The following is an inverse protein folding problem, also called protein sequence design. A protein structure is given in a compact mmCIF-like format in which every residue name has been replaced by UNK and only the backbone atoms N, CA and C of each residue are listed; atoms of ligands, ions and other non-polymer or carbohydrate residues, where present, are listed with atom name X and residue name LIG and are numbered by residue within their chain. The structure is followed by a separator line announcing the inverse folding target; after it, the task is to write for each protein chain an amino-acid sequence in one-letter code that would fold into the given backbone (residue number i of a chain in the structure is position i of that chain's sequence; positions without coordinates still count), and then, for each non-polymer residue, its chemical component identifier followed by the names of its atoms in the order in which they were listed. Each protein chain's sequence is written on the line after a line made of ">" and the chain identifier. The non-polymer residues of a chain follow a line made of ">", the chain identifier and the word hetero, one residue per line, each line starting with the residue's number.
data_IF_582977276031
#
_entry.id   IF_582977276031
#
_cell.length_a   1.000
_cell.length_b   1.000
_cell.length_c   1.000
_cell.angle_alpha   90.00
_cell.angle_beta   90.00
_cell.angle_gamma   90.00
#
_symmetry.space_group_name_H-M   'P 1'
#
loop_
_entity.id
_entity.type
_entity.pdbx_description
1 polymer ?
#
# COMPACT_ATOMS: atom_id res chain seq x y z
N UNK A 1 0.10 -12.17 -2.41
CA UNK A 1 -0.99 -12.55 -1.42
C UNK A 1 -1.89 -11.65 -1.28
N UNK A 2 -1.48 -9.98 -0.97
CA UNK A 2 -1.77 -8.82 -0.72
C UNK A 2 -1.23 -7.90 -1.57
N UNK A 3 -1.93 -7.14 -2.26
CA UNK A 3 -1.55 -5.86 -2.63
C UNK A 3 -0.73 -4.70 -1.77
N UNK A 4 -2.06 -4.22 -1.37
CA UNK A 4 -2.06 -3.38 -0.33
C UNK A 4 -1.59 -1.91 -0.99
N UNK A 5 -0.66 -1.12 -0.24
CA UNK A 5 -0.27 0.18 -0.71
C UNK A 5 0.23 -0.03 -2.33
N UNK A 6 0.83 -1.04 -2.08
CA UNK A 6 1.68 -1.33 -3.58
C UNK A 6 0.50 -0.83 -4.89
N UNK A 7 -0.65 -0.69 -4.83
CA UNK A 7 -1.88 -0.33 -5.73
C UNK A 7 -1.96 0.95 -5.99
N UNK A 8 -1.21 1.56 -5.43
CA UNK A 8 -1.19 3.37 -5.57
C UNK A 8 0.35 3.60 -5.19
N UNK A 9 0.93 3.22 -4.39
CA UNK A 9 2.73 3.11 -4.71
C UNK A 9 3.20 2.50 -5.24
N UNK A 10 4.26 3.33 -6.36
CA UNK A 10 5.27 2.42 -6.80
C UNK A 10 5.91 1.33 -6.10
N UNK A 11 6.46 -0.01 -6.56
CA UNK A 11 7.10 -0.74 -5.62
C UNK A 11 8.48 -0.43 -6.43
N UNK A 12 8.55 0.02 -7.45
CA UNK A 12 9.91 -0.31 -8.31
C UNK A 12 10.62 1.55 -8.57
N UNK A 13 11.64 1.70 -8.40
CA UNK A 13 12.39 3.27 -8.56
C UNK A 13 13.46 3.16 -9.65
N UNK A 14 13.64 3.78 -10.65
CA UNK A 14 14.44 4.02 -11.66
C UNK A 14 15.13 5.33 -10.71
N UNK A 15 16.47 4.54 -9.89
CA UNK A 15 17.03 6.10 -9.54
C UNK A 15 18.48 6.07 -10.43
N UNK A 16 18.57 7.22 -10.41
CA UNK A 16 19.60 8.31 -10.95
C UNK A 16 20.30 9.02 -9.61
N UNK A 17 21.82 9.34 -9.69
CA UNK A 17 22.69 9.22 -8.94
C UNK A 17 22.59 10.80 -8.44
N UNK A 18 21.61 11.68 -8.97
CA UNK A 18 21.37 13.06 -8.69
C UNK A 18 19.39 13.25 -8.34
N UNK A 19 19.31 14.33 -7.97
CA UNK A 19 17.89 15.04 -7.46
C UNK A 19 16.83 13.19 -7.26
N UNK A 20 17.16 13.00 -5.91
CA UNK A 20 16.45 11.53 -5.53
C UNK A 20 15.10 12.43 -5.37
N UNK A 21 14.62 13.41 -4.85
CA UNK A 21 13.23 14.18 -4.18
C UNK A 21 12.63 14.13 -5.80
N UNK A 22 12.97 14.87 -6.64
CA UNK A 22 12.37 14.94 -8.25
C UNK A 22 11.98 13.69 -8.63
N UNK A 23 13.01 12.73 -8.27
CA UNK A 23 11.94 11.30 -9.11
C UNK A 23 11.00 10.60 -8.39
N UNK A 24 11.21 10.43 -7.01
CA UNK A 24 10.23 10.23 -6.43
C UNK A 24 9.02 10.52 -6.07
N UNK A 25 8.49 12.05 -6.97
CA UNK A 25 7.70 12.57 -7.19
C UNK A 25 7.45 12.71 -8.16
N UNK A 26 8.45 12.43 -9.05
CA UNK A 26 7.83 11.94 -10.33
C UNK A 26 6.36 11.30 -10.65
N UNK A 27 5.53 11.22 -10.44
CA UNK A 27 3.90 10.46 -10.76
C UNK A 27 4.26 9.69 -11.94
N UNK A 28 4.35 7.93 -12.04
CA UNK A 28 4.40 7.06 -12.69
C UNK A 28 2.60 7.47 -13.23
N UNK A 29 2.78 7.80 -14.43
CA UNK A 29 1.40 8.13 -15.46
C UNK A 29 1.12 6.15 -15.15
N UNK A 30 0.22 5.85 -14.25
CA UNK A 30 -0.51 4.46 -14.14
C UNK A 30 -1.67 4.56 -14.98
N UNK A 31 -2.10 3.39 -15.82
CA UNK A 31 -3.54 3.36 -16.23
C UNK A 31 -4.64 3.77 -15.47
N UNK A 32 -5.18 4.72 -15.94
CA UNK A 32 -6.45 5.06 -14.99
C UNK A 32 -7.74 4.25 -14.80
N UNK A 33 -7.52 3.06 -15.84
CA UNK A 33 -8.27 1.60 -16.24
C UNK A 33 -8.23 0.96 -15.70
N UNK A 34 -6.69 0.68 -14.91
CA UNK A 34 -6.23 -0.50 -14.51
C UNK A 34 -6.20 -0.04 -12.53
N UNK A 35 -6.37 1.32 -12.29
CA UNK A 35 -6.59 1.72 -11.19
C UNK A 35 -8.37 1.69 -10.47
N UNK A 36 -8.82 2.08 -11.78
CA UNK A 36 -10.33 1.59 -11.51
C UNK A 36 -10.71 -0.07 -11.51
N UNK A 37 -10.48 -0.78 -11.80
CA UNK A 37 -10.70 -2.18 -11.90
C UNK A 37 -10.31 -2.92 -10.47
N UNK A 38 -9.41 -2.44 -9.79
CA UNK A 38 -8.84 -2.80 -8.96
C UNK A 38 -8.14 -4.12 -8.97
N UNK A 39 -6.90 -4.38 -7.66
CA UNK A 39 -5.93 -5.37 -7.71
C UNK A 39 -7.21 -6.54 -7.65
N UNK A 40 -6.84 -7.68 -8.07
CA UNK A 40 -7.31 -8.99 -7.92
C UNK A 40 -6.61 -10.04 -7.25
N UNK A 41 -6.56 -9.61 -6.00
CA UNK A 41 -5.20 -10.46 -5.17
C UNK A 41 -6.53 -11.55 -3.76
N UNK A 42 -5.45 -12.40 -3.37
CA UNK A 42 -5.68 -13.39 -2.62
C UNK A 42 -6.50 -12.64 -1.40
N UNK A 43 -5.99 -12.01 -1.26
CA UNK A 43 -6.96 -11.30 0.03
C UNK A 43 -8.17 -10.10 -0.09
N UNK A 44 -8.34 -9.99 -1.20
CA UNK A 44 -9.52 -9.55 -1.70
C UNK A 44 -10.72 -10.93 -1.77
N UNK A 45 -10.70 -11.67 -2.41
CA UNK A 45 -10.82 -13.06 -2.41
C UNK A 45 -11.56 -13.69 -1.13
N UNK A 46 -10.48 -13.49 0.11
CA UNK A 46 -10.89 -13.85 1.39
C UNK A 46 -12.00 -12.59 2.24
N UNK A 47 -11.36 -11.68 1.97
CA UNK A 47 -12.27 -10.06 2.48
C UNK A 47 -13.81 -10.00 2.21
N UNK A 48 -13.54 -10.32 1.02
CA UNK A 48 -15.45 -10.06 0.03
C UNK A 48 -15.92 -10.70 -0.41
N UNK A 49 -15.32 -11.80 -1.02
CA UNK A 49 -16.20 -12.94 -1.75
C UNK A 49 -16.23 -13.96 -0.16
N UNK A 50 -15.23 -14.58 0.17
CA UNK A 50 -15.82 -15.69 0.91
C UNK A 50 -16.72 -15.36 2.11
N UNK A 51 -16.90 -14.24 2.84
CA UNK A 51 -17.98 -13.91 3.44
C UNK A 51 -19.66 -14.12 3.18
N UNK A 52 -19.40 -13.47 1.48
CA UNK A 52 -20.72 -14.06 0.53
C UNK A 52 -20.86 -15.42 0.61
N UNK A 53 -19.90 -16.22 0.21
CA UNK A 53 -20.27 -17.47 0.04
C UNK A 53 -20.48 -17.73 1.21
N UNK A 54 -19.94 -17.54 2.10
CA UNK A 54 -20.05 -18.46 3.46
C UNK A 54 -21.92 -18.19 3.84
N UNK A 55 -22.27 -17.14 3.77
CA UNK A 55 -23.49 -16.45 4.01
C UNK A 55 -24.49 -17.48 3.29
N UNK A 56 -24.43 -17.16 2.27
CA UNK A 56 -25.23 -18.00 0.90
C UNK A 56 -25.18 -19.71 1.55
N UNK A 57 -24.03 -20.09 1.54
CA UNK A 57 -24.28 -21.66 2.07
C UNK A 57 -25.08 -21.45 3.73
N UNK A 58 -25.09 -20.46 4.40
CA UNK A 58 -25.08 -20.95 5.82
C UNK A 58 -26.34 -20.10 6.06
N UNK A 59 -27.25 -19.16 5.51
CA UNK A 59 -28.73 -18.44 5.78
C UNK A 59 -30.14 -19.27 6.13
N UNK A 60 -29.84 -20.32 5.76
CA UNK A 60 -30.70 -21.41 5.37
C UNK A 60 -30.44 -22.44 6.68
N UNK A 61 -29.70 -22.20 7.07
CA UNK A 61 -28.75 -23.62 8.08
C UNK A 61 -30.01 -24.31 9.00
N UNK A 62 -30.88 -23.64 9.21
CA UNK A 62 -31.87 -23.90 10.94
C UNK A 62 -32.96 -23.88 9.85
N UNK A 63 -33.33 -22.77 8.85
CA UNK A 63 -34.63 -22.50 8.36
C UNK A 63 -35.42 -23.03 7.62
N UNK A 64 -34.19 -23.70 6.80
CA UNK A 64 -34.43 -24.54 6.06
C UNK A 64 -35.58 -26.30 6.48
N UNK A 65 -35.01 -26.45 7.74
CA UNK A 65 -35.82 -27.61 8.02
C UNK A 65 -37.44 -26.95 8.70
N UNK A 66 -37.08 -25.96 9.15
CA UNK A 66 -38.65 -25.31 9.53
C UNK A 66 -39.68 -25.31 8.62
N UNK A 67 -39.08 -24.78 7.87
CA UNK A 67 -40.01 -24.52 6.35
C UNK A 67 -40.55 -25.93 5.89
N UNK A 68 -39.46 -26.61 5.44
CA UNK A 68 -40.00 -28.13 5.06
C UNK A 68 -40.78 -29.01 6.34
N UNK A 69 -40.84 -28.60 7.64
CA UNK A 69 -41.26 -29.05 8.50
C UNK A 69 -41.01 -30.16 8.86
N UNK A 70 -39.54 -30.73 8.91
CA UNK A 70 -39.40 -31.91 9.06
C UNK A 70 -38.64 -31.12 10.47
N UNK A 71 -38.65 -30.51 10.94
CA UNK A 71 -37.85 -29.75 12.26
C UNK A 71 -38.34 -30.82 13.36
N UNK A 72 -39.30 -30.87 13.41
CA UNK A 72 -39.81 -31.69 14.42
C UNK A 72 -40.28 -33.16 14.20
N UNK A 73 -39.68 -33.74 13.06
CA UNK A 73 -39.20 -35.35 13.02
C UNK A 73 -38.24 -35.55 13.60
N UNK A 74 -37.18 -34.68 13.12
CA UNK A 74 -35.24 -34.94 13.52
C UNK A 74 -35.60 -34.72 15.08
N UNK A 75 -36.16 -33.96 15.76
CA UNK A 75 -36.24 -33.66 17.80
C UNK A 75 -36.86 -34.81 18.02
N UNK A 76 -37.93 -35.27 17.24
CA UNK A 76 -38.41 -36.59 18.10
C UNK A 76 -37.65 -37.46 17.78
N UNK A 77 -36.58 -38.04 16.63
CA UNK A 77 -35.40 -39.04 16.72
C UNK A 77 -34.66 -38.73 17.73
N UNK A 78 -34.58 -37.81 18.82
CA UNK A 78 -33.83 -37.43 19.25
C UNK A 78 -32.18 -36.34 19.47
N UNK A 79 -32.47 -36.01 18.32
CA UNK A 79 -31.47 -34.76 18.02
C UNK A 79 -31.37 -33.85 18.58
N UNK A 80 -31.10 -33.35 19.23
CA UNK A 80 -30.43 -31.90 19.49
C UNK A 80 -30.24 -30.55 18.87
N UNK A 81 -31.20 -29.70 18.68
CA UNK A 81 -31.22 -28.43 17.59
C UNK A 81 -30.08 -28.10 17.66
N UNK A 82 -29.30 -27.68 19.24
CA UNK A 82 -27.66 -27.42 18.61
C UNK A 82 -26.46 -28.29 18.10
N UNK A 83 -26.96 -29.49 18.49
CA UNK A 83 -25.81 -30.40 17.49
C UNK A 83 -26.26 -30.76 15.60
N UNK A 84 -27.49 -30.39 15.49
CA UNK A 84 -27.43 -30.12 14.05
C UNK A 84 -27.29 -29.43 13.56
N UNK A 85 -27.41 -27.66 14.62
CA UNK A 85 -26.49 -26.69 13.79
C UNK A 85 -25.10 -26.70 13.50
N UNK A 86 -24.41 -26.79 14.90
CA UNK A 86 -23.26 -27.39 15.06
C UNK A 86 -22.39 -28.24 14.13
N UNK A 87 -23.16 -29.53 13.88
CA UNK A 87 -22.69 -30.67 13.15
C UNK A 87 -22.61 -29.63 11.49
N UNK A 88 -23.50 -29.19 10.92
CA UNK A 88 -23.80 -28.40 9.51
C UNK A 88 -22.64 -27.33 9.28
N UNK A 89 -22.37 -26.21 10.78
CA UNK A 89 -21.55 -24.55 10.49
C UNK A 89 -20.32 -25.53 10.77
N UNK A 90 -19.99 -26.78 11.18
CA UNK A 90 -18.57 -27.70 11.53
C UNK A 90 -18.05 -28.13 9.86
N UNK A 91 -19.18 -28.68 9.23
CA UNK A 91 -19.10 -29.09 7.89
C UNK A 91 -18.76 -27.82 7.08
N UNK A 92 -19.29 -26.59 7.18
CA UNK A 92 -19.28 -25.80 6.31
C UNK A 92 -17.86 -24.57 6.71
N UNK A 93 -17.29 -25.48 7.75
CA UNK A 93 -16.09 -24.48 8.39
C UNK A 93 -14.92 -25.18 7.27
N UNK A 94 -14.88 -26.49 7.76
CA UNK A 94 -13.66 -27.51 7.16
C UNK A 94 -13.77 -27.17 5.64
N UNK A 95 -15.01 -26.99 4.98
CA UNK A 95 -14.74 -26.84 3.79
C UNK A 95 -14.12 -25.47 3.30
N UNK A 96 -14.37 -24.43 4.00
CA UNK A 96 -14.39 -22.82 4.16
C UNK A 96 -12.68 -22.76 4.56
N UNK A 97 -11.83 -24.08 5.44
CA UNK A 97 -10.81 -23.78 6.16
C UNK A 97 -10.00 -24.54 5.09
N UNK A 98 -10.49 -25.37 4.22
CA UNK A 98 -9.92 -26.78 3.16
C UNK A 98 -9.86 -25.51 1.54
N UNK A 99 -10.54 -24.64 1.35
CA UNK A 99 -10.86 -24.09 0.00
C UNK A 99 -9.93 -22.89 0.47
N UNK A 100 -9.40 -22.02 1.62
CA UNK A 100 -8.32 -21.00 2.30
C UNK A 100 -7.23 -21.86 1.89
N UNK A 101 -6.75 -23.35 2.28
CA UNK A 101 -5.71 -23.75 2.68
C UNK A 101 -5.46 -23.91 1.08
N UNK A 102 -5.94 -24.51 0.00
CA UNK A 102 -5.72 -24.92 -1.16
C UNK A 102 -5.59 -23.66 -2.41
N UNK A 103 -6.13 -22.46 -1.94
CA UNK A 103 -5.78 -21.09 -2.52
C UNK A 103 -4.92 -20.45 -2.31
N UNK A 104 -4.14 -20.63 -1.02
CA UNK A 104 -2.97 -20.00 -0.25
C UNK A 104 -2.00 -21.35 -0.80
N UNK A 105 -1.29 -22.70 -0.92
CA UNK A 105 -0.69 -23.44 -1.67
C UNK A 105 -0.77 -23.14 -2.90
N UNK A 106 -1.94 -23.33 -3.83
CA UNK A 106 -1.57 -22.11 -5.24
C UNK A 106 -1.09 -21.05 -5.41
N UNK A 107 -1.14 -20.02 -4.56
CA UNK A 107 -0.48 -18.89 -4.42
C UNK A 107 1.01 -18.76 -4.17
N UNK A 108 1.24 -20.14 -3.42
CA UNK A 108 2.70 -20.03 -2.74
C UNK A 108 3.67 -20.95 -3.55
N UNK A 109 3.05 -21.78 -4.33
CA UNK A 109 3.81 -22.55 -5.70
C UNK A 109 3.76 -21.44 -7.19
N UNK A 110 2.51 -20.60 -7.10
CA UNK A 110 2.97 -19.94 -7.91
C UNK A 110 4.15 -18.54 -7.99
N UNK A 111 4.23 -18.11 -6.48
CA UNK A 111 5.34 -17.10 -6.08
C UNK A 111 6.31 -17.43 -5.90
N UNK A 112 6.33 -19.32 -5.70
CA UNK A 112 8.07 -19.65 -5.26
C UNK A 112 7.81 -19.18 -3.81
N UNK A 113 6.84 -19.08 -2.84
CA UNK A 113 6.98 -18.66 -1.65
C UNK A 113 7.46 -19.71 -0.96
N UNK A 114 8.00 -19.88 -0.01
CA UNK A 114 8.66 -21.16 1.04
C UNK A 114 7.38 -20.71 2.12
N UNK A 115 6.97 -22.10 2.69
CA UNK A 115 6.17 -22.11 4.04
C UNK A 115 7.08 -21.13 5.41
N UNK A 116 6.75 -20.49 5.78
CA UNK A 116 7.22 -19.58 6.95
C UNK A 116 6.20 -19.28 7.86
N UNK A 117 7.01 -18.38 8.98
CA UNK A 117 5.72 -17.93 10.18
C UNK A 117 4.65 -16.91 9.80
N UNK A 118 5.22 -16.27 8.86
CA UNK A 118 4.27 -15.69 7.73
C UNK A 118 2.92 -16.20 7.00
N UNK A 119 2.94 -17.49 6.97
CA UNK A 119 2.22 -18.05 6.04
C UNK A 119 1.32 -18.69 7.37
N UNK A 120 2.14 -19.30 8.27
CA UNK A 120 0.95 -19.58 9.86
C UNK A 120 0.15 -18.57 9.95
N UNK A 121 0.69 -17.18 9.88
CA UNK A 121 -0.12 -16.25 10.47
C UNK A 121 -1.24 -15.60 9.58
N UNK A 122 -0.76 -15.63 8.09
CA UNK A 122 -1.88 -15.43 7.50
C UNK A 122 -3.22 -16.43 7.34
N UNK A 123 -2.64 -17.58 6.89
CA UNK A 123 -3.79 -18.88 7.71
C UNK A 123 -4.31 -18.99 8.38
N UNK A 124 -4.12 -18.29 9.99
CA UNK A 124 -4.63 -18.35 11.06
C UNK A 124 -5.55 -16.78 10.79
N UNK A 125 -5.22 -16.03 10.46
CA UNK A 125 -6.19 -14.52 10.58
C UNK A 125 -7.31 -15.13 9.42
N UNK A 126 -6.79 -15.48 8.15
CA UNK A 126 -8.01 -16.62 6.88
C UNK A 126 -9.12 -17.24 7.98
N UNK A 127 -8.45 -18.37 8.61
CA UNK A 127 -9.36 -19.25 9.50
C UNK A 127 -10.33 -18.10 10.57
N UNK A 128 -9.75 -17.37 11.32
CA UNK A 128 -10.46 -17.19 12.19
C UNK A 128 -11.65 -15.88 11.59
N UNK A 129 -10.99 -15.47 10.44
CA UNK A 129 -12.32 -14.31 9.88
C UNK A 129 -13.12 -15.60 9.18
N UNK A 130 -13.16 -16.87 8.67
CA UNK A 130 -14.12 -17.63 8.01
C UNK A 130 -14.98 -18.32 9.31
N UNK A 131 -14.32 -18.28 10.33
CA UNK A 131 -14.98 -18.70 11.55
C UNK A 131 -16.01 -17.57 12.43
N UNK A 132 -15.68 -16.46 12.17
CA UNK A 132 -16.42 -15.27 12.16
C UNK A 132 -17.48 -15.21 11.47
N UNK A 133 -17.91 -15.27 10.25
CA UNK A 133 -18.66 -15.28 9.74
C UNK A 133 -19.71 -16.39 10.09
N UNK A 134 -19.13 -17.50 10.68
CA UNK A 134 -19.83 -18.94 10.57
C UNK A 134 -20.86 -18.35 12.11
N UNK A 135 -19.92 -17.57 12.96
CA UNK A 135 -20.31 -17.47 14.34
C UNK A 135 -21.17 -16.58 13.91
N UNK A 136 -21.73 -14.96 13.07
CA UNK A 136 -22.68 -14.75 12.82
C UNK A 136 -23.67 -15.24 12.15
N UNK A 137 -23.35 -16.17 10.89
CA UNK A 137 -24.56 -16.72 10.52
C UNK A 137 -25.29 -17.76 11.92
N UNK A 138 -24.36 -18.45 12.73
CA UNK A 138 -25.43 -18.94 13.97
C UNK A 138 -25.89 -18.03 14.78
N UNK A 139 -25.34 -16.94 14.90
CA UNK A 139 -26.20 -15.72 15.92
C UNK A 139 -27.78 -15.38 14.84
N UNK A 140 -27.35 -15.22 13.86
CA UNK A 140 -28.82 -14.64 12.93
C UNK A 140 -29.65 -15.82 13.17
N UNK A 141 -28.95 -17.07 12.73
CA UNK A 141 -29.90 -18.37 13.03
C UNK A 141 -30.62 -18.54 14.54
N UNK A 142 -30.02 -18.39 15.29
CA UNK A 142 -31.03 -18.17 16.81
C UNK A 142 -31.66 -17.53 16.89
N UNK A 143 -32.40 -16.63 15.80
CA UNK A 143 -33.40 -15.69 15.98
C UNK A 143 -34.72 -16.48 15.36
N UNK A 144 -34.13 -17.83 15.19
CA UNK A 144 -35.32 -18.82 14.52
C UNK A 144 -36.19 -17.93 13.39
N UNK A 145 -35.84 -17.23 12.44
CA UNK A 145 -36.52 -16.45 11.74
C UNK A 145 -36.19 -17.19 10.03
N UNK A 146 -37.06 -16.79 9.14
CA UNK A 146 -37.49 -17.52 7.84
C UNK A 146 -35.87 -17.28 7.30
N UNK A 147 -35.66 -17.95 6.26
CA UNK A 147 -34.51 -18.09 5.30
C UNK A 147 -34.53 -16.56 4.16
N UNK A 148 -35.70 -15.89 4.36
CA UNK A 148 -35.39 -14.41 3.71
C UNK A 148 -35.00 -13.75 4.52
N UNK A 149 -35.22 -13.76 6.00
CA UNK A 149 -34.63 -12.78 6.75
C UNK A 149 -33.19 -13.07 7.64
N UNK A 150 -33.09 -14.40 7.32
CA UNK A 150 -31.76 -14.60 8.05
C UNK A 150 -30.56 -14.30 6.13
N UNK A 151 -31.03 -13.85 5.24
CA UNK A 151 -30.04 -13.90 4.25
C UNK A 151 -30.27 -12.43 3.88
N UNK A 152 -31.45 -11.69 4.23
CA UNK A 152 -31.14 -9.75 4.20
C UNK A 152 -30.42 -9.30 5.83
N UNK A 153 -30.33 -10.23 6.68
CA UNK A 153 -29.82 -9.99 7.87
C UNK A 153 -28.53 -10.20 7.96
N UNK A 154 -27.62 -10.84 7.19
CA UNK A 154 -26.33 -11.30 7.09
C UNK A 154 -25.91 -10.65 6.38
N UNK A 155 -26.66 -10.09 4.63
CA UNK A 155 -26.31 -9.41 3.84
C UNK A 155 -25.88 -7.80 4.56
N UNK A 156 -26.91 -7.69 5.57
CA UNK A 156 -27.22 -6.34 6.12
C UNK A 156 -25.54 -5.79 7.21
N UNK A 157 -25.29 -7.15 7.43
CA UNK A 157 -24.03 -7.42 8.77
C UNK A 157 -22.97 -7.16 7.71
N UNK A 158 -22.81 -7.87 6.69
CA UNK A 158 -21.77 -7.64 5.21
C UNK A 158 -21.54 -6.15 4.99
N UNK A 159 -22.85 -5.78 4.47
CA UNK A 159 -22.80 -4.60 4.03
C UNK A 159 -21.81 -3.19 4.98
N UNK A 160 -22.54 -3.85 6.15
CA UNK A 160 -22.64 -2.69 7.66
C UNK A 160 -20.37 -2.95 7.91
N UNK A 161 -20.41 -4.36 8.15
CA UNK A 161 -18.78 -4.45 8.43
C UNK A 161 -17.96 -4.31 7.29
N UNK A 162 -18.29 -4.73 6.32
CA UNK A 162 -17.27 -4.67 5.04
C UNK A 162 -17.40 -3.76 4.33
N UNK A 163 -18.03 -2.90 4.27
CA UNK A 163 -18.19 -1.43 3.23
C UNK A 163 -18.24 -0.38 3.68
N UNK A 164 -19.53 -0.20 5.06
CA UNK A 164 -19.84 1.11 5.20
C UNK A 164 -18.79 1.39 5.82
N UNK A 165 -18.64 0.55 7.16
CA UNK A 165 -17.73 0.71 8.78
C UNK A 165 -16.10 1.57 7.93
N UNK A 166 -15.71 0.66 7.07
CA UNK A 166 -14.10 0.86 7.10
C UNK A 166 -14.43 2.78 6.11
N UNK A 167 -15.73 2.57 5.21
CA UNK A 167 -15.28 3.55 4.70
C UNK A 167 -15.86 5.28 5.43
N UNK A 168 -16.51 4.57 6.69
CA UNK A 168 -16.82 5.58 7.69
C UNK A 168 -15.30 5.88 8.50
N UNK A 169 -14.11 5.01 8.74
CA UNK A 169 -13.17 5.00 9.20
C UNK A 169 -12.04 5.74 8.80
N UNK A 170 -12.31 5.52 6.92
CA UNK A 170 -11.27 6.82 6.13
C UNK A 170 -12.04 8.01 5.77
N UNK A 171 -13.42 8.24 6.05
CA UNK A 171 -13.99 9.63 6.11
C UNK A 171 -13.26 10.35 7.32
N UNK A 172 -13.23 9.46 8.24
CA UNK A 172 -12.60 9.90 9.99
C UNK A 172 -11.53 10.27 10.14
N UNK A 173 -10.43 9.20 9.28
CA UNK A 173 -9.57 9.76 9.22
C UNK A 173 -8.73 10.87 8.11
N UNK A 174 -9.67 11.47 7.28
CA UNK A 174 -9.02 12.00 6.26
C UNK A 174 -10.15 14.05 6.79
N UNK A 175 -11.06 13.28 7.93
CA UNK A 175 -11.22 14.69 8.51
C UNK A 175 -10.58 15.08 9.92
N UNK A 176 -10.18 14.22 10.42
CA UNK A 176 -9.43 14.33 11.97
C UNK A 176 -7.61 14.57 11.31
N UNK A 177 -7.12 13.90 10.21
CA UNK A 177 -5.99 13.90 9.59
C UNK A 177 -5.95 14.44 8.17
N UNK A 178 -6.18 15.77 7.21
CA UNK A 178 -6.22 16.04 6.88
C UNK A 178 -4.59 16.17 6.04
N UNK A 179 -4.23 14.90 5.03
CA UNK A 179 -3.25 15.09 4.32
C UNK A 179 -3.21 16.25 3.47
N UNK A 180 -2.54 16.72 3.19
CA UNK A 180 -2.47 17.27 1.66
C UNK A 180 -2.39 16.37 0.81
N UNK A 181 -3.68 16.76 -0.16
CA UNK A 181 -3.72 15.34 -1.54
C UNK A 181 -2.41 15.63 -2.14
N UNK A 182 -1.97 13.76 -2.28
CA UNK A 182 -0.63 13.96 -3.05
C UNK A 182 -0.44 15.05 -4.29
N UNK A 183 -1.57 14.96 -4.82
CA UNK A 183 -1.52 16.73 -6.13
C UNK A 183 -1.27 17.95 -5.11
N UNK A 184 -1.62 18.40 -4.23
CA UNK A 184 -1.12 19.69 -3.44
C UNK A 184 0.69 19.73 -2.99
N UNK A 185 0.74 18.36 -2.62
CA UNK A 185 2.52 17.87 -2.16
C UNK A 185 3.33 18.21 -3.65
N UNK A 186 2.95 16.90 -4.61
CA UNK A 186 3.54 17.42 -5.81
C UNK A 186 3.90 18.71 -6.63
N UNK A 187 2.45 19.12 -6.38
CA UNK A 187 2.49 20.98 -6.99
C UNK A 187 3.26 21.65 -6.13
N UNK A 188 3.34 21.89 -4.68
CA UNK A 188 4.12 22.42 -3.93
C UNK A 188 5.33 22.51 -3.98
N UNK A 189 5.37 21.01 -4.46
CA UNK A 189 7.11 20.80 -4.87
C UNK A 189 7.63 21.07 -6.37
N UNK A 190 7.09 21.00 -6.75
CA UNK A 190 7.31 21.25 -8.44
C UNK A 190 7.27 23.02 -8.44
N UNK A 191 6.28 23.42 -7.78
CA UNK A 191 6.25 25.15 -7.92
C UNK A 191 7.77 25.59 -7.10
N UNK A 192 8.14 24.89 -6.01
CA UNK A 192 9.44 25.24 -5.47
C UNK A 192 10.63 24.73 -5.79
N UNK A 193 10.89 23.72 -7.01
CA UNK A 193 11.69 23.10 -8.15
C UNK A 193 11.38 24.64 -9.11
N UNK A 194 10.55 24.68 -9.43
CA UNK A 194 10.44 25.75 -10.74
C UNK A 194 10.99 27.02 -10.50
N UNK A 195 10.96 27.53 -9.62
CA UNK A 195 11.62 28.70 -8.47
C UNK A 195 13.52 28.31 -8.57
N UNK A 196 13.57 27.34 -8.01
CA UNK A 196 14.58 27.63 -7.64
C UNK A 196 15.75 27.21 -9.19
N UNK A 197 14.62 27.09 -9.85
CA UNK A 197 15.58 26.46 -11.79
C UNK A 197 15.61 28.07 -11.98
N UNK A 198 14.22 28.18 -12.06
CA UNK A 198 14.53 30.38 -12.12
C UNK A 198 15.60 31.03 -11.71
N UNK A 199 15.92 30.31 -10.18
CA UNK A 199 17.18 31.28 -9.52
C UNK A 199 18.57 31.04 -10.66
N UNK A 200 18.22 29.40 -10.70
CA UNK A 200 19.79 28.94 -11.66
C UNK A 200 20.15 30.03 -12.37
N UNK A 201 19.38 30.41 -13.24
CA UNK A 201 19.75 31.10 -14.75
C UNK A 201 20.53 32.47 -14.18
N UNK A 202 20.97 32.76 -12.73
CA UNK A 202 21.07 34.11 -12.17
C UNK A 202 23.15 33.55 -11.69
N UNK A 203 23.71 34.24 -12.43
CA UNK A 203 25.73 33.63 -12.10
C UNK A 203 25.60 33.78 -10.01
N UNK A 204 25.19 34.87 -9.65
CA UNK A 204 25.79 35.03 -8.48
C UNK A 204 24.58 33.65 -7.24
N UNK A 205 23.91 33.28 -7.81
CA UNK A 205 23.20 31.81 -7.65
C UNK A 205 24.21 30.82 -7.66
N UNK A 206 24.06 30.33 -8.88
CA UNK A 206 25.30 29.38 -9.63
C UNK A 206 26.66 29.24 -8.34
N UNK A 207 27.10 30.58 -8.01
CA UNK A 207 28.45 30.35 -7.40
C UNK A 207 27.64 30.15 -5.82
N UNK A 208 26.92 30.51 -5.23
CA UNK A 208 26.31 30.38 -3.88
C UNK A 208 25.73 28.92 -3.52
N UNK A 209 25.57 27.99 -4.91
CA UNK A 209 24.56 26.66 -4.71
C UNK A 209 26.43 25.87 -4.48
N UNK A 210 27.12 26.30 -5.41
CA UNK A 210 28.58 25.91 -5.82
C UNK A 210 29.20 25.78 -4.12
N UNK A 211 29.78 27.25 -3.48
CA UNK A 211 29.59 27.46 -2.86
C UNK A 211 29.48 26.32 -1.08
N UNK A 212 28.17 26.14 -1.29
CA UNK A 212 27.26 25.18 -0.19
C UNK A 212 27.88 23.66 -0.48
N UNK A 213 27.75 23.46 -1.57
CA UNK A 213 28.11 21.90 -2.13
C UNK A 213 29.42 21.61 -1.76
N UNK A 214 30.05 22.80 -2.25
CA UNK A 214 32.08 22.69 -1.47
C UNK A 214 31.94 23.00 0.21
N UNK A 215 31.43 23.21 0.54
CA UNK A 215 31.12 22.53 2.01
C UNK A 215 30.80 21.94 2.87
N UNK A 216 29.95 21.02 2.60
CA UNK A 216 29.29 19.93 2.26
C UNK A 216 29.70 18.18 1.70
N UNK A 217 31.13 18.64 1.13
CA UNK A 217 31.85 17.72 0.02
C UNK A 217 32.73 18.16 0.20
N UNK A 218 33.85 18.52 1.37
CA UNK A 218 35.12 19.47 0.96
C UNK A 218 36.43 18.05 0.60
N UNK A 219 36.17 16.85 0.58
CA UNK A 219 36.64 15.79 0.12
C UNK A 219 36.87 15.91 -2.40
N UNK A 220 35.62 16.42 -2.29
CA UNK A 220 35.45 16.35 -3.98
C UNK A 220 36.18 17.48 -4.30
N UNK A 221 37.04 18.60 -3.75
CA UNK A 221 37.47 19.68 -4.01
C UNK A 221 38.66 19.55 -4.79
N UNK A 222 38.54 18.67 -5.58
CA UNK A 222 40.34 17.99 -5.86
C UNK A 222 40.43 17.99 -7.43
N UNK A 223 39.80 18.82 -7.97
CA UNK A 223 39.59 19.44 -9.43
C UNK A 223 39.77 20.68 -9.70
N UNK A 224 40.78 21.33 -10.10
CA UNK A 224 41.68 22.75 -10.55
C UNK A 224 41.09 23.10 -12.16
N UNK A 225 40.43 21.76 -12.89
CA UNK A 225 39.94 22.32 -14.37
C UNK A 225 38.83 22.91 -14.35
N UNK A 226 39.20 23.70 -15.59
CA UNK A 226 38.28 24.78 -15.82
C UNK A 226 37.13 24.02 -16.48
N UNK A 227 37.42 23.33 -16.82
CA UNK A 227 36.55 22.35 -18.07
C UNK A 227 35.29 21.57 -16.96
N UNK A 228 34.16 21.81 -17.05
CA UNK A 228 33.59 20.87 -16.13
C UNK A 228 32.41 21.94 -15.25
N UNK A 229 32.64 23.03 -15.43
CA UNK A 229 31.98 23.75 -14.19
C UNK A 229 30.63 24.12 -14.05
N UNK A 230 29.97 24.15 -15.80
CA UNK A 230 28.19 24.06 -15.78
C UNK A 230 27.89 22.85 -15.46
N UNK A 231 28.34 21.49 -15.58
CA UNK A 231 28.04 20.35 -14.76
C UNK A 231 27.85 20.32 -13.54
N UNK A 232 28.94 21.00 -12.97
CA UNK A 232 29.59 21.04 -10.82
C UNK A 232 28.57 21.98 -10.62
N UNK A 233 27.89 22.72 -11.29
CA UNK A 233 27.12 24.06 -10.51
C UNK A 233 25.66 23.05 -10.85
N UNK A 234 25.20 22.40 -12.05
CA UNK A 234 24.06 21.42 -12.25
C UNK A 234 24.08 20.34 -10.67
N UNK A 235 25.07 19.93 -10.58
CA UNK A 235 25.27 18.63 -9.81
C UNK A 235 24.61 19.23 -8.53
N UNK A 236 25.28 20.35 -7.55
CA UNK A 236 25.33 21.47 -6.67
C UNK A 236 23.60 22.10 -6.72
N UNK A 237 23.49 22.45 -7.71
CA UNK A 237 21.89 22.69 -7.72
C UNK A 237 20.57 21.58 -7.56
N UNK A 238 20.96 20.35 -7.91
CA UNK A 238 20.94 19.15 -7.38
C UNK A 238 20.39 18.46 -5.86
N UNK A 239 21.67 19.00 -5.51
CA UNK A 239 21.93 19.01 -3.98
C UNK A 239 20.77 20.09 -3.44
N UNK A 240 20.86 20.96 -4.03
CA UNK A 240 20.02 22.22 -2.92
C UNK A 240 18.60 21.78 -3.57
N UNK A 241 18.26 21.40 -4.31
CA UNK A 241 16.48 21.01 -4.90
C UNK A 241 16.32 19.96 -3.39
N UNK A 242 17.19 18.89 -3.69
CA UNK A 242 16.91 18.27 -2.19
C UNK A 242 16.57 18.25 -1.11
N UNK A 243 17.95 19.16 -1.12
CA UNK A 243 17.59 20.08 0.31
C UNK A 243 16.86 20.95 0.69
N UNK A 244 15.87 21.49 0.27
CA UNK A 244 14.96 22.50 0.30
C UNK A 244 13.79 21.98 0.27
N UNK A 245 13.68 20.70 -0.35
CA UNK A 245 12.19 19.86 -0.22
C UNK A 245 12.10 19.05 0.71
N UNK A 246 13.07 18.58 1.53
CA UNK A 246 13.24 17.65 2.69
C UNK A 246 12.05 18.46 3.98
N UNK A 247 11.98 19.36 4.19
CA UNK A 247 11.01 19.70 5.31
C UNK A 247 10.02 19.36 4.03
N UNK A 248 9.75 19.84 3.34
CA UNK A 248 7.85 19.30 2.53
C UNK A 248 7.90 18.12 2.59
N UNK A 249 8.86 17.09 2.24
CA UNK A 249 8.76 15.59 2.35
C UNK A 249 8.53 15.05 3.27
N UNK A 250 9.28 15.96 4.70
CA UNK A 250 9.24 14.91 6.32
C UNK A 250 7.78 15.10 6.78
N UNK A 251 7.17 16.45 6.34
CA UNK A 251 5.55 16.71 6.95
C UNK A 251 4.74 16.21 5.99
N UNK A 252 4.87 15.78 4.74
CA UNK A 252 4.02 14.85 4.34
C UNK A 252 4.23 13.69 4.78
N UNK A 253 5.62 12.70 5.03
CA UNK A 253 5.44 11.93 5.51
C UNK A 253 5.07 11.32 7.30
N UNK A 254 5.12 12.60 8.18
CA UNK A 254 3.89 12.54 9.25
C UNK A 254 2.86 13.13 9.22
N UNK A 255 2.36 14.01 8.40
CA UNK A 255 0.82 13.83 8.17
C UNK A 255 0.46 12.18 7.62
N UNK A 256 1.27 11.88 6.67
CA UNK A 256 0.36 10.40 6.12
C UNK A 256 0.14 8.91 7.26
N UNK A 257 1.68 9.13 7.75
CA UNK A 257 1.94 8.37 9.11
C UNK A 257 0.78 8.32 10.46
N UNK A 258 0.50 9.72 10.49
CA UNK A 258 -0.55 10.26 11.85
C UNK A 258 -1.84 9.30 11.31
N UNK A 259 -2.29 9.66 10.25
CA UNK A 259 -3.71 9.30 9.16
C UNK A 259 -3.64 7.50 9.24
N UNK A 260 -2.44 6.68 8.79
CA UNK A 260 -2.50 5.58 8.96
C UNK A 260 -2.18 4.75 10.20
N UNK A 261 -1.53 5.32 11.70
CA UNK A 261 -1.83 5.33 12.98
C UNK A 261 -3.27 5.27 13.22
N UNK A 262 -3.98 6.29 12.90
CA UNK A 262 -5.40 5.98 13.15
C UNK A 262 -6.06 5.45 12.68
N UNK A 263 -5.73 5.09 11.43
CA UNK A 263 -6.87 4.02 10.71
C UNK A 263 -6.31 2.51 10.95
N UNK A 264 -5.61 2.22 11.05
CA UNK A 264 -4.78 1.00 12.31
C UNK A 264 -5.60 1.01 13.43
N UNK A 265 -5.44 1.78 14.39
CA UNK A 265 -6.09 1.59 15.48
C UNK A 265 -7.39 1.36 15.62
N UNK A 266 -8.29 2.10 14.44
CA UNK A 266 -9.46 2.08 14.33
C UNK A 266 -9.61 0.80 13.72
N UNK A 267 -9.05 -0.54 12.75
CA UNK A 267 -9.19 -1.21 12.04
C UNK A 267 -9.54 -2.88 12.98
N UNK A 268 -9.82 -2.29 14.35
CA UNK A 268 -10.17 -3.31 14.99
C UNK A 268 -11.91 -3.56 15.48
N UNK A 269 -12.71 -2.41 14.86
CA UNK A 269 -13.88 -2.07 14.38
C UNK A 269 -14.97 -2.95 13.61
N UNK A 270 -13.85 -3.53 12.62
CA UNK A 270 -14.15 -4.22 11.63
C UNK A 270 -13.44 -5.79 11.41
N UNK A 271 -13.86 -6.79 11.51
CA UNK A 271 -12.98 -8.46 11.26
C UNK A 271 -12.38 -7.53 9.60
N UNK A 272 -12.92 -7.20 9.00
CA UNK A 272 -12.90 -7.39 7.55
C UNK A 272 -11.30 -6.42 7.83
N UNK A 273 -11.41 -5.07 8.27
CA UNK A 273 -10.25 -4.17 8.01
C UNK A 273 -9.12 -5.00 9.04
N UNK A 274 -9.03 -5.66 10.25
CA UNK A 274 -8.13 -6.18 11.01
C UNK A 274 -7.83 -7.24 9.93
N UNK A 275 -8.47 -7.91 9.76
CA UNK A 275 -7.57 -9.46 8.18
C UNK A 275 -6.93 -8.78 7.46
N UNK A 276 -7.33 -7.17 7.04
CA UNK A 276 -6.70 -6.64 5.80
C UNK A 276 -5.40 -6.65 6.30
N UNK A 277 -5.93 -5.79 7.50
CA UNK A 277 -4.40 -4.78 8.12
C UNK A 277 -3.12 -5.84 8.38
N UNK A 278 -3.70 -7.29 8.88
CA UNK A 278 -3.15 -8.52 8.94
C UNK A 278 -2.39 -9.04 7.80
N UNK A 279 -3.10 -9.01 6.59
CA UNK A 279 -2.78 -9.39 5.04
C UNK A 279 -1.71 -8.34 4.70
N UNK A 280 -1.69 -7.70 5.14
CA UNK A 280 -1.16 -6.18 4.13
C UNK A 280 0.18 -6.28 4.93
N UNK A 281 0.69 -6.63 6.81
CA UNK A 281 1.31 -6.76 7.54
C UNK A 281 2.10 -7.73 6.88
N UNK A 282 1.40 -9.01 6.73
CA UNK A 282 2.49 -10.31 6.28
C UNK A 282 2.42 -10.48 4.68
N UNK A 283 2.32 -9.79 4.03
CA UNK A 283 2.71 -9.20 2.64
C UNK A 283 3.93 -8.23 2.77
N UNK A 284 3.85 -8.26 3.72
CA UNK A 284 4.63 -6.44 3.46
C UNK A 284 4.60 -5.36 2.55
N UNK A 285 3.38 -4.88 2.50
CA UNK A 285 2.43 -4.00 1.60
C UNK A 285 1.75 -3.07 2.27
N UNK A 286 2.10 -2.47 4.00
CA UNK A 286 1.44 -1.52 3.90
C UNK A 286 2.55 -0.38 4.21
N UNK A 287 2.15 0.86 4.65
CA UNK A 287 2.64 2.05 4.82
C UNK A 287 3.86 2.14 5.62
N UNK A 288 4.17 1.57 6.73
CA UNK A 288 5.16 1.10 7.00
C UNK A 288 6.36 0.75 6.54
N UNK A 289 5.63 -0.48 6.15
CA UNK A 289 7.31 -1.03 4.79
C UNK A 289 7.54 0.26 3.96
N UNK A 290 6.70 0.49 2.77
CA UNK A 290 6.84 1.36 2.01
C UNK A 290 7.80 2.74 2.75
N UNK A 291 7.52 3.17 3.53
CA UNK A 291 8.10 3.81 4.23
C UNK A 291 9.63 3.66 4.85
N UNK A 292 10.05 2.26 5.13
CA UNK A 292 11.31 1.94 5.57
C UNK A 292 12.18 1.61 4.02
N UNK A 293 11.05 1.19 3.16
CA UNK A 293 12.00 1.30 1.25
C UNK A 293 12.49 2.79 1.49
N UNK A 294 11.58 3.54 0.97
CA UNK A 294 11.73 5.04 0.70
C UNK A 294 13.49 5.38 1.42
N UNK A 295 13.18 4.94 2.80
CA UNK A 295 14.76 5.20 3.23
C UNK A 295 15.57 4.63 3.43
N UNK A 296 15.49 3.28 2.82
CA UNK A 296 16.66 2.77 2.51
C UNK A 296 17.34 3.07 0.87
N UNK A 297 16.09 3.47 0.23
CA UNK A 297 16.59 3.79 -1.24
C UNK A 297 16.92 5.48 -0.88
N UNK A 298 16.78 6.52 0.01
CA UNK A 298 17.79 7.33 0.35
C UNK A 298 19.03 7.06 0.63
N UNK A 299 19.10 6.26 1.77
CA UNK A 299 20.70 5.82 2.11
C UNK A 299 21.23 4.71 1.02
N UNK A 300 20.52 4.19 -0.05
CA UNK A 300 20.93 3.36 -1.28
C UNK A 300 21.88 4.53 -2.35
N UNK A 301 20.20 5.85 -2.32
CA UNK A 301 20.73 6.49 -3.15
C UNK A 301 21.87 8.01 -2.54
N UNK A 302 22.42 7.94 -1.38
CA UNK A 302 23.42 8.59 -1.05
C UNK A 302 24.59 7.98 -1.31
N UNK A 303 24.67 6.73 -1.09
CA UNK A 303 25.88 5.96 -1.78
C UNK A 303 26.72 5.83 -3.30
N UNK A 304 25.35 5.95 -4.14
CA UNK A 304 25.70 5.98 -5.53
C UNK A 304 25.58 7.26 -5.36
N UNK A 305 25.22 8.45 -4.90
CA UNK A 305 25.56 10.01 -5.51
C UNK A 305 27.23 9.84 -4.98
N UNK A 306 27.40 9.26 -3.97
CA UNK A 306 29.03 9.93 -3.36
C UNK A 306 29.89 8.84 -4.23
N UNK A 307 29.44 7.61 -4.72
CA UNK A 307 30.24 6.67 -5.68
C UNK A 307 30.82 7.52 -6.89
N UNK A 308 29.85 8.10 -7.28
CA UNK A 308 29.51 8.63 -8.63
C UNK A 308 30.31 10.75 -8.85
N UNK A 309 30.33 10.74 -7.83
CA UNK A 309 30.79 11.73 -7.22
C UNK A 309 32.40 12.00 -6.83
N UNK A 310 32.78 11.10 -6.26
CA UNK A 310 34.30 10.85 -5.95
C UNK A 310 34.74 10.30 -7.44
N UNK A 311 33.95 9.30 -8.37
CA UNK A 311 34.44 8.76 -9.86
C UNK A 311 34.43 10.06 -10.56
N UNK A 312 33.46 10.07 -11.16
CA UNK A 312 33.70 11.80 -12.01
C UNK A 312 33.99 13.03 -11.86
N UNK A 313 33.68 13.26 -10.28
CA UNK A 313 33.79 15.15 -10.41
C UNK A 313 35.90 15.12 -10.04
N UNK A 314 36.67 14.63 -10.05
CA UNK A 314 37.69 14.58 -9.96
C UNK A 314 38.64 14.56 -11.86
N UNK A 315 37.76 14.14 -12.60
CA UNK A 315 38.64 13.88 -14.14
C UNK A 315 38.00 15.17 -14.98
N UNK A 316 39.26 15.42 -15.66
CA UNK A 316 39.10 16.30 -16.64
C UNK A 316 38.23 16.02 -17.87
N UNK A 317 37.41 14.82 -17.72
CA UNK A 317 36.65 14.22 -18.98
C UNK A 317 35.46 14.02 -18.47
N UNK A 318 35.05 15.20 -17.79
CA UNK A 318 33.25 15.25 -18.01
C UNK A 318 32.65 15.70 -19.43
N UNK A 319 33.43 15.30 -20.24
CA UNK A 319 33.49 15.65 -21.97
C UNK A 319 31.20 15.15 -21.71
N UNK A 320 30.53 16.07 -22.39
CA UNK A 320 28.90 15.80 -22.46
C UNK A 320 29.20 14.78 -23.16
N UNK A 321 29.97 14.23 -23.80
CA UNK A 321 29.80 12.47 -24.55
C UNK A 321 29.84 11.49 -24.09
N UNK A 322 29.82 11.50 -22.90
CA UNK A 322 30.14 9.89 -21.20
C UNK A 322 28.87 10.17 -20.77
N UNK A 323 28.09 11.08 -20.54
CA UNK A 323 26.71 10.90 -20.27
C UNK A 323 25.86 11.03 -21.35
N UNK A 324 24.47 9.87 -21.29
CA UNK A 324 23.87 9.95 -22.30
C UNK A 324 22.98 11.24 -22.29
N UNK A 325 23.52 12.38 -23.30
CA UNK A 325 23.21 13.46 -23.34
C UNK A 325 21.46 13.91 -23.69
N UNK A 326 21.10 13.93 -22.61
CA UNK A 326 20.00 14.97 -22.87
C UNK A 326 19.82 16.41 -22.96
N UNK A 327 19.62 16.76 -23.56
CA UNK A 327 19.53 17.93 -24.49
C UNK A 327 18.25 19.27 -23.38
N UNK A 328 18.70 19.80 -22.84
CA UNK A 328 17.83 20.29 -22.46
C UNK A 328 17.14 21.29 -22.92
N UNK A 329 17.32 20.99 -24.03
CA UNK A 329 15.86 21.95 -25.16
C UNK A 329 14.66 21.14 -25.08
N UNK A 330 14.47 19.73 -24.56
CA UNK A 330 13.40 18.75 -24.98
C UNK A 330 12.45 18.80 -23.13
N UNK A 331 12.90 19.24 -22.21
CA UNK A 331 11.93 19.74 -20.94
C UNK A 331 10.81 20.26 -21.42
N UNK A 332 10.54 21.02 -22.51
CA UNK A 332 8.57 20.82 -22.55
C UNK A 332 8.16 20.18 -24.01
N UNK A 333 8.61 19.41 -24.18
CA UNK A 333 8.08 18.20 -24.99
C UNK A 333 7.00 17.03 -24.76
N UNK A 334 7.73 16.61 -23.61
CA UNK A 334 6.85 15.85 -22.58
C UNK A 334 5.30 16.56 -21.67
N UNK A 335 5.20 17.57 -22.17
CA UNK A 335 3.76 17.78 -21.91
C UNK A 335 2.55 17.36 -22.34
N UNK A 336 2.32 15.90 -22.38
CA UNK A 336 1.10 16.09 -23.35
C UNK A 336 0.48 14.72 -22.31
#
# INVERSE_FOLDING_TARGET
>A
MSVGVRDVQPNTYSIRYWQLTGQILAAEIGNPLKWLTGNFDLAFVIIYLLPLLLITLSFNVLSLEKELGTLPFLLSNGAILRGIVVSKLGFRLAIAFGLIAVLTAIGMVTTGAGFSEKTVIWLLAAFLYAAFWLAAAWWVASFQRNSAFNAMALLGVWLLLVVVLPSMVNLAASTFYPTSVRHSFTHEAREKTDKLWEEFGKPAYQKSVLDDFHKKYPQLMRDTSKYNIEDKEFLAAYERYDTELIPLVKAYFEETSARDAFAQKASFLSPATLTQTIFNEVAETNWRHQHHFLTELQAFHQQLKVHFLKKYMPISLFQRRIMPLFPASNINRWAV
#
